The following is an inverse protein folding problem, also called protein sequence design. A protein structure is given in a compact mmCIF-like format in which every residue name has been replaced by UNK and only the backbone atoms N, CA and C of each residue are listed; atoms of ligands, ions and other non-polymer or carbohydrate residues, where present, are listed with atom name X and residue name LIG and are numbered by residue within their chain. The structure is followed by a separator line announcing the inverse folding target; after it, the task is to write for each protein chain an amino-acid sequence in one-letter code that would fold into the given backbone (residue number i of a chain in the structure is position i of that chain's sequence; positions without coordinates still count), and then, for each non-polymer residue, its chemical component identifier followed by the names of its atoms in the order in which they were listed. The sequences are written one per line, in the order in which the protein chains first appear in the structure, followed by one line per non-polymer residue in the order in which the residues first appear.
data_IF_841362672410
#
_entry.id   IF_841362672410
#
_cell.length_a   1.000
_cell.length_b   1.000
_cell.length_c   1.000
_cell.angle_alpha   90.00
_cell.angle_beta   90.00
_cell.angle_gamma   90.00
#
_symmetry.space_group_name_H-M   'P 1'
#
loop_
_entity.id
_entity.type
_entity.pdbx_description
1 polymer ?
#
# COMPACT_ATOMS: atom_id res chain seq x y z
N UNK A 1 35.91 -11.19 -0.92
CA UNK A 1 35.16 -10.13 -2.26
C UNK A 1 34.24 -11.25 -2.18
N UNK A 2 32.84 -10.49 -1.86
CA UNK A 2 31.75 -11.35 -1.48
C UNK A 2 30.55 -10.62 -2.97
N UNK A 3 30.56 -12.12 -3.61
CA UNK A 3 29.70 -11.76 -4.88
C UNK A 3 28.34 -11.06 -4.50
N UNK A 4 28.23 -10.12 -4.88
CA UNK A 4 26.83 -9.38 -4.70
C UNK A 4 25.94 -10.15 -5.75
N UNK A 5 25.39 -11.12 -5.53
CA UNK A 5 24.33 -11.83 -6.64
C UNK A 5 23.37 -11.04 -6.92
N UNK A 6 22.94 -10.70 -8.29
CA UNK A 6 22.72 -9.79 -9.10
C UNK A 6 20.72 -10.68 -9.21
N UNK A 7 20.65 -10.41 -8.20
CA UNK A 7 18.92 -10.52 -8.42
C UNK A 7 18.34 -9.20 -9.44
N UNK A 8 17.45 -9.93 -9.99
CA UNK A 8 17.31 -9.23 -11.20
C UNK A 8 16.15 -8.19 -10.14
N UNK A 9 16.49 -6.63 -10.32
CA UNK A 9 15.67 -6.08 -10.43
C UNK A 9 14.21 -5.80 -10.29
N UNK A 10 14.16 -6.33 -11.78
CA UNK A 10 12.83 -6.18 -12.15
C UNK A 10 12.31 -8.13 -12.44
N UNK A 11 11.09 -8.85 -11.43
CA UNK A 11 10.37 -9.72 -11.66
C UNK A 11 9.56 -9.50 -13.13
N UNK A 12 10.08 -9.73 -14.20
CA UNK A 12 9.26 -9.51 -15.49
C UNK A 12 7.76 -10.49 -15.53
N UNK A 13 7.59 -11.08 -14.77
CA UNK A 13 6.41 -12.60 -14.22
C UNK A 13 4.97 -11.49 -14.04
N UNK A 14 5.23 -10.27 -13.47
CA UNK A 14 3.70 -9.43 -12.86
C UNK A 14 3.31 -8.82 -14.30
N UNK A 15 1.80 -8.83 -14.28
CA UNK A 15 1.09 -8.40 -15.69
C UNK A 15 1.42 -7.11 -15.47
N UNK A 16 1.40 -5.63 -16.04
CA UNK A 16 1.61 -4.50 -16.10
C UNK A 16 0.45 -3.95 -14.92
N UNK A 17 0.46 -3.10 -14.26
CA UNK A 17 -0.85 -2.60 -13.18
C UNK A 17 -0.54 -1.16 -13.21
N UNK A 18 -1.42 -0.31 -12.87
CA UNK A 18 -1.34 1.17 -12.15
C UNK A 18 -0.70 1.60 -11.35
N UNK A 19 -0.33 0.20 -10.07
CA UNK A 19 -0.33 0.10 -8.83
C UNK A 19 1.36 -0.76 -8.96
N UNK A 20 2.53 0.45 -8.43
CA UNK A 20 3.66 -0.20 -8.45
C UNK A 20 4.12 -0.43 -6.86
N UNK A 21 4.62 -1.51 -6.84
CA UNK A 21 5.49 -1.87 -5.45
C UNK A 21 6.58 -1.72 -5.17
N UNK A 22 6.69 -0.52 -4.48
CA UNK A 22 8.05 -0.65 -3.87
C UNK A 22 8.95 -1.35 -2.45
N UNK A 23 10.09 -1.90 -2.84
CA UNK A 23 10.90 -2.51 -1.79
C UNK A 23 12.30 -2.00 -1.28
N UNK A 24 12.31 -2.32 -0.04
CA UNK A 24 13.80 -1.99 0.74
C UNK A 24 13.90 -0.58 0.57
N UNK A 25 12.56 0.21 1.15
CA UNK A 25 12.41 1.47 1.64
C UNK A 25 13.17 1.61 2.59
N UNK A 26 13.86 3.34 3.22
CA UNK A 26 14.24 3.47 4.17
C UNK A 26 12.91 3.16 5.40
N UNK A 27 13.20 3.22 6.77
CA UNK A 27 12.21 2.83 7.75
C UNK A 27 11.64 4.71 7.99
N UNK A 28 12.12 5.59 7.62
CA UNK A 28 11.65 6.87 7.83
C UNK A 28 10.91 7.22 6.36
N UNK A 29 11.10 6.38 5.33
CA UNK A 29 9.98 7.04 3.99
C UNK A 29 9.00 7.80 4.24
N UNK A 30 8.77 8.44 4.00
CA UNK A 30 7.56 9.69 3.95
C UNK A 30 6.69 8.91 2.74
N UNK A 31 5.20 10.00 2.67
CA UNK A 31 4.35 9.81 1.23
C UNK A 31 4.77 10.76 0.67
N UNK A 32 4.99 11.39 1.02
CA UNK A 32 5.83 13.10 0.44
C UNK A 32 7.58 11.96 -0.61
N UNK A 33 8.25 11.44 -0.23
CA UNK A 33 9.22 11.23 -0.83
C UNK A 33 8.61 10.25 -1.96
N UNK A 34 7.45 9.33 -1.95
CA UNK A 34 6.88 8.26 -2.86
C UNK A 34 6.63 9.30 -3.83
N UNK A 35 5.44 10.39 -3.78
CA UNK A 35 4.92 11.34 -4.89
C UNK A 35 6.48 11.68 -5.62
N UNK A 36 7.18 12.52 -5.06
CA UNK A 36 8.47 13.19 -5.36
C UNK A 36 9.09 11.75 -6.25
N UNK A 37 9.07 10.40 -5.92
CA UNK A 37 9.68 9.70 -6.49
C UNK A 37 9.16 9.63 -8.06
N UNK A 38 7.73 9.30 -7.51
CA UNK A 38 6.45 9.15 -9.36
C UNK A 38 6.35 10.41 -9.82
N UNK A 39 6.80 11.68 -9.40
CA UNK A 39 5.97 12.94 -9.85
C UNK A 39 7.46 13.00 -11.50
N UNK A 40 8.00 12.48 -11.95
CA UNK A 40 8.76 12.72 -13.21
C UNK A 40 7.73 11.88 -14.37
N UNK A 41 7.65 10.60 -13.62
CA UNK A 41 6.98 9.66 -14.52
C UNK A 41 4.96 9.89 -14.83
N UNK A 42 4.43 10.65 -13.77
CA UNK A 42 3.03 10.77 -13.90
C UNK A 42 2.41 11.62 -12.53
N UNK A 43 0.94 11.29 -12.85
CA UNK A 43 0.35 11.79 -11.71
C UNK A 43 -0.01 10.77 -10.66
N UNK A 44 0.27 10.89 -9.46
CA UNK A 44 0.46 10.13 -8.66
C UNK A 44 -1.24 10.25 -7.81
N UNK A 45 -1.72 8.98 -7.75
CA UNK A 45 -3.28 9.33 -6.86
C UNK A 45 -3.31 8.84 -5.63
N UNK A 46 -2.47 7.53 -5.60
CA UNK A 46 -2.29 7.00 -3.86
C UNK A 46 -0.86 6.99 -3.79
N UNK A 47 -0.94 6.84 -2.43
CA UNK A 47 0.47 5.72 -1.86
C UNK A 47 -0.10 5.64 -0.71
N UNK A 48 0.91 4.46 -0.19
CA UNK A 48 0.62 3.68 0.63
C UNK A 48 2.31 3.32 1.40
N UNK A 49 2.67 3.96 2.23
CA UNK A 49 3.83 3.45 2.87
C UNK A 49 3.83 2.43 4.07
N UNK A 50 5.25 2.21 4.78
CA UNK A 50 4.71 1.34 5.72
C UNK A 50 4.23 -0.09 5.92
N UNK A 51 4.29 -0.88 4.58
CA UNK A 51 3.70 -1.54 4.07
C UNK A 51 4.59 -2.94 4.76
N UNK A 52 4.12 -4.24 5.26
CA UNK A 52 4.78 -5.54 5.76
C UNK A 52 4.88 -5.31 6.80
N UNK A 53 5.69 -6.60 7.26
CA UNK A 53 6.30 -6.74 8.83
C UNK A 53 7.03 -5.63 9.22
N UNK A 54 8.56 -5.43 8.00
CA UNK A 54 9.68 -4.63 8.41
C UNK A 54 9.29 -3.11 7.95
N UNK A 55 7.66 -2.67 8.22
CA UNK A 55 7.85 -1.40 7.21
C UNK A 55 8.99 -0.84 6.29
N UNK A 56 9.19 -1.67 5.42
CA UNK A 56 10.35 -1.28 4.63
C UNK A 56 9.56 -1.06 2.72
N UNK A 57 8.12 -1.50 3.08
CA UNK A 57 7.62 -1.34 1.54
C UNK A 57 6.58 0.18 1.82
N UNK A 58 6.29 0.38 -0.17
CA UNK A 58 4.76 0.67 -0.02
C UNK A 58 4.77 0.45 -1.40
N UNK A 59 3.35 1.61 -1.83
CA UNK A 59 2.64 1.14 -2.34
C UNK A 59 2.27 2.46 -3.37
N UNK A 60 2.85 3.24 -4.56
CA UNK A 60 2.37 3.94 -5.59
C UNK A 60 1.34 3.32 -6.60
N UNK A 61 0.19 4.34 -6.35
CA UNK A 61 -0.57 4.41 -8.08
C UNK A 61 -0.91 5.66 -8.19
N UNK A 62 -0.11 5.38 -9.85
CA UNK A 62 -0.71 6.25 -11.05
C UNK A 62 -1.92 6.68 -11.83
N UNK A 63 -2.45 7.63 -11.48
CA UNK A 63 -3.60 7.93 -12.76
C UNK A 63 -3.74 7.11 -14.07
N UNK A 64 -2.59 6.84 -14.59
CA UNK A 64 -2.63 5.76 -15.59
C UNK A 64 -1.66 4.97 -15.85
N UNK A 65 -1.86 3.90 -16.62
CA UNK A 65 -1.10 2.81 -16.53
C UNK A 65 0.22 2.78 -17.10
N UNK A 66 0.41 3.80 -17.86
CA UNK A 66 1.44 4.04 -19.07
C UNK A 66 2.14 4.75 -18.74
N UNK A 67 1.95 5.54 -17.22
CA UNK A 67 2.88 6.29 -16.58
C UNK A 67 3.62 5.46 -15.27
N UNK A 68 2.80 4.49 -14.89
CA UNK A 68 3.75 3.15 -14.36
C UNK A 68 4.58 2.70 -15.13
N UNK A 69 4.39 1.94 -16.11
CA UNK A 69 4.75 1.36 -17.12
C UNK A 69 6.24 2.11 -17.81
N UNK A 70 6.11 3.58 -17.83
CA UNK A 70 6.84 4.31 -17.83
C UNK A 70 8.15 4.50 -16.88
N UNK A 71 7.92 4.83 -15.22
CA UNK A 71 8.56 4.33 -14.26
C UNK A 71 9.22 3.26 -14.45
N UNK A 72 8.87 1.95 -14.38
CA UNK A 72 9.07 0.59 -14.84
C UNK A 72 10.39 0.35 -15.73
N UNK A 73 10.14 1.06 -17.37
CA UNK A 73 10.73 0.97 -18.07
C UNK A 73 12.34 1.41 -17.77
N UNK A 74 11.54 3.03 -17.38
CA UNK A 74 13.20 4.03 -16.96
C UNK A 74 13.87 3.09 -16.17
N UNK A 75 13.65 2.92 -15.18
CA UNK A 75 14.81 1.80 -13.56
C UNK A 75 15.06 0.73 -14.39
N UNK A 76 14.19 -0.11 -15.22
CA UNK A 76 14.87 -1.05 -16.16
C UNK A 76 15.97 -0.53 -17.18
N UNK A 77 16.31 0.11 -17.52
CA UNK A 77 17.05 0.44 -18.48
C UNK A 77 18.71 1.08 -18.03
N UNK A 78 17.83 1.96 -16.91
CA UNK A 78 18.61 3.38 -16.33
C UNK A 78 20.11 2.54 -15.77
N UNK A 79 21.44 3.12 -15.64
CA UNK A 79 22.21 2.66 -14.59
C UNK A 79 22.40 2.96 -13.71
N UNK A 80 21.45 4.00 -13.23
CA UNK A 80 21.30 4.51 -11.95
C UNK A 80 19.89 3.85 -11.18
N UNK A 81 20.18 2.94 -10.29
CA UNK A 81 18.50 2.41 -9.81
C UNK A 81 18.08 3.65 -8.80
N UNK A 82 16.85 2.91 -8.72
CA UNK A 82 15.66 4.27 -7.90
C UNK A 82 16.35 4.50 -6.32
N UNK A 83 16.29 5.51 -5.79
CA UNK A 83 17.26 5.65 -4.70
C UNK A 83 16.37 6.70 -3.29
N UNK A 84 15.71 6.40 -2.40
CA UNK A 84 15.23 7.05 -1.35
C UNK A 84 15.84 7.24 -0.53
N UNK A 85 16.39 8.88 -0.25
CA UNK A 85 17.22 9.04 1.25
C UNK A 85 18.98 7.88 0.88
N UNK A 86 19.05 8.22 -0.27
CA UNK A 86 20.31 7.55 -0.40
C UNK A 86 20.27 5.74 -0.82
N UNK A 87 19.41 5.23 0.09
CA UNK A 87 18.93 3.73 -0.14
C UNK A 87 18.38 3.30 -1.32
N UNK A 88 18.66 2.27 -2.01
CA UNK A 88 18.56 1.70 -3.35
C UNK A 88 16.99 0.97 -2.88
N UNK A 89 16.04 1.38 -4.05
CA UNK A 89 14.75 0.74 -3.60
C UNK A 89 14.75 -0.36 -5.23
N UNK A 90 13.67 -1.14 -4.95
CA UNK A 90 13.33 -2.13 -5.93
C UNK A 90 11.97 -1.87 -6.42
N UNK A 91 11.89 -1.92 -7.46
CA UNK A 91 10.35 -1.52 -8.23
C UNK A 91 9.93 -2.65 -8.76
N UNK A 92 8.36 -3.34 -8.88
CA UNK A 92 7.74 -4.00 -9.41
C UNK A 92 6.34 -3.93 -9.49
N UNK A 93 5.87 -4.06 -10.70
CA UNK A 93 4.24 -4.28 -10.53
C UNK A 93 3.67 -4.74 -9.25
N UNK A 94 2.16 -4.41 -8.71
CA UNK A 94 1.96 -4.71 -7.61
C UNK A 94 0.53 -5.78 -8.62
N UNK A 95 0.77 -6.75 -7.88
CA UNK A 95 -0.65 -7.52 -8.05
C UNK A 95 -2.03 -6.89 -7.61
N UNK A 96 -2.24 -6.18 -7.46
CA UNK A 96 -3.42 -5.37 -7.30
C UNK A 96 -3.34 -3.79 -8.12
N UNK A 97 -4.43 -4.05 -8.79
CA UNK A 97 -4.67 -2.63 -9.78
C UNK A 97 -5.26 -1.66 -9.10
N UNK A 98 -5.24 -1.57 -7.93
CA UNK A 98 -5.36 -0.67 -7.46
C UNK A 98 -5.00 -0.30 -5.71
N UNK A 99 -4.69 0.97 -5.56
CA UNK A 99 -4.30 0.63 -3.45
C UNK A 99 -5.57 1.09 -2.78
N UNK A 100 -6.19 -0.14 -2.26
CA UNK A 100 -6.89 -0.25 -1.13
C UNK A 100 -6.83 0.36 0.04
N UNK A 101 -7.19 1.81 0.29
CA UNK A 101 -7.16 3.06 1.45
C UNK A 101 -8.04 1.85 2.09
N UNK A 102 -8.12 0.61 2.95
CA UNK A 102 -8.52 0.45 4.48
C UNK A 102 -8.07 1.64 5.06
N UNK A 103 -8.28 3.04 5.63
CA UNK A 103 -8.45 4.09 6.52
C UNK A 103 -8.81 2.77 7.94
N UNK A 104 -8.11 2.64 8.61
CA UNK A 104 -8.49 1.81 9.20
C UNK A 104 -9.96 2.49 9.99
N UNK A 105 -10.83 1.98 10.24
CA UNK A 105 -12.06 2.44 10.81
C UNK A 105 -11.60 3.01 12.27
N UNK A 106 -10.84 3.11 12.66
CA UNK A 106 -10.51 3.57 13.94
C UNK A 106 -10.80 4.87 13.95
N UNK A 107 -11.50 5.66 12.97
CA UNK A 107 -11.79 7.45 13.12
C UNK A 107 -12.90 7.65 12.34
N UNK A 108 -13.42 6.98 11.41
CA UNK A 108 -14.77 6.48 11.14
C UNK A 108 -16.10 5.75 11.76
N UNK A 109 -16.13 6.41 13.11
CA UNK A 109 -17.39 5.78 13.35
C UNK A 109 -18.40 4.86 12.15
N UNK A 110 -17.96 3.44 12.19
CA UNK A 110 -19.06 2.66 11.70
C UNK A 110 -19.92 2.61 12.30
N UNK A 111 -21.79 2.71 11.57
CA UNK A 111 -22.71 2.22 12.30
C UNK A 111 -23.17 1.06 12.76
N UNK A 112 -21.88 0.08 13.13
CA UNK A 112 -22.12 -1.35 13.88
C UNK A 112 -21.80 -1.01 15.06
N UNK A 113 -22.87 -1.87 16.09
CA UNK A 113 -22.75 -2.21 17.30
C UNK A 113 -22.41 -3.54 17.12
N UNK A 114 -21.51 -4.15 18.01
CA UNK A 114 -20.96 -4.96 18.45
C UNK A 114 -21.39 -5.72 19.79
N UNK A 115 -22.61 -6.43 19.85
CA UNK A 115 -23.20 -6.90 21.07
C UNK A 115 -22.97 -8.44 21.63
N UNK A 116 -22.35 -8.67 22.76
CA UNK A 116 -22.38 -9.77 23.39
C UNK A 116 -23.68 -10.02 24.68
N UNK A 117 -24.74 -10.91 24.71
CA UNK A 117 -25.69 -10.94 25.14
C UNK A 117 -25.39 -12.51 26.16
N UNK A 118 -25.16 -11.94 27.32
CA UNK A 118 -25.02 -13.11 28.20
C UNK A 118 -26.12 -13.40 29.50
N UNK A 119 -26.26 -15.25 28.87
CA UNK A 119 -27.20 -15.42 30.12
C UNK A 119 -28.38 -16.32 29.33
N UNK A 120 -29.44 -17.13 30.02
CA UNK A 120 -30.84 -17.92 29.31
C UNK A 120 -31.35 -17.26 28.77
N UNK A 121 -31.81 -16.46 28.60
CA UNK A 121 -32.71 -15.44 28.23
C UNK A 121 -32.11 -14.46 27.02
N UNK A 122 -31.13 -14.96 26.73
CA UNK A 122 -31.17 -14.33 25.48
C UNK A 122 -32.01 -14.28 24.08
N UNK A 123 -33.08 -14.90 24.08
CA UNK A 123 -34.50 -15.16 23.27
C UNK A 123 -35.07 -13.88 23.35
N UNK A 124 -35.11 -13.25 24.74
CA UNK A 124 -36.48 -12.07 25.27
C UNK A 124 -35.20 -10.76 25.07
N UNK A 125 -34.24 -10.76 24.38
CA UNK A 125 -33.35 -9.17 23.64
C UNK A 125 -34.05 -9.10 22.46
N UNK A 126 -35.30 -7.95 22.26
CA UNK A 126 -35.93 -7.53 21.28
C UNK A 126 -34.99 -6.79 20.48
N UNK A 127 -35.36 -5.84 19.42
CA UNK A 127 -34.93 -4.72 19.01
C UNK A 127 -35.08 -3.37 19.94
N UNK A 128 -35.82 -3.45 20.28
CA UNK A 128 -36.50 -2.18 21.16
C UNK A 128 -35.75 -2.43 22.81
N UNK A 129 -35.28 -3.72 23.21
CA UNK A 129 -34.63 -3.66 24.28
C UNK A 129 -33.02 -3.22 23.72
N UNK A 130 -32.30 -3.29 22.73
CA UNK A 130 -31.38 -2.78 22.24
C UNK A 130 -30.97 -1.40 22.06
N UNK A 131 -32.27 -0.84 21.26
CA UNK A 131 -33.06 0.70 21.33
C UNK A 131 -32.16 1.08 22.55
N UNK A 132 -32.78 0.67 23.75
CA UNK A 132 -32.97 1.39 25.07
C UNK A 132 -31.48 1.45 25.47
N UNK A 133 -30.50 0.85 24.97
CA UNK A 133 -29.20 0.57 25.83
C UNK A 133 -28.40 1.66 25.08
N UNK A 134 -28.69 2.13 23.72
CA UNK A 134 -27.95 2.44 22.50
C UNK A 134 -27.84 4.22 22.39
N UNK A 135 -28.25 4.47 23.52
CA UNK A 135 -28.49 6.10 23.78
C UNK A 135 -28.39 6.85 25.57
#
# INVERSE_FOLDING_TARGET
MSSVSSQPQFRYTQPPSKVLHLRNLPWECTEEELVELGKPFGKVVNTKCNVGANRNQAFIEFAELNQAIAMISYYASSSEPAQVRGKTVYLQYSNRQEIVNNKTTADVAGNVLLVTIEGNDARLVSIDVLHLVSN
#
